data_IF_544708157121
#
_entry.id   IF_544708157121
#
_cell.length_a   1.000
_cell.length_b   1.000
_cell.length_c   1.000
_cell.angle_alpha   90.00
_cell.angle_beta   90.00
_cell.angle_gamma   90.00
#
_symmetry.space_group_name_H-M   'P 1'
#
loop_
_entity.id
_entity.type
_entity.pdbx_description
1 polymer ?
#
# COMPACT_ATOMS: atom_id res chain seq x y z
N UNK A 1 -0.51 1.53 15.45
CA UNK A 1 -0.98 0.49 14.92
C UNK A 1 -0.38 -0.92 15.80
N UNK A 2 0.36 -1.02 15.61
CA UNK A 2 1.01 -2.68 16.18
C UNK A 2 0.23 -2.82 17.85
N UNK A 3 0.86 -1.73 18.59
CA UNK A 3 0.38 -2.04 19.74
C UNK A 3 -1.86 -1.54 20.10
N UNK A 4 -2.33 -1.14 19.00
CA UNK A 4 -3.83 -1.18 19.01
C UNK A 4 -4.05 -3.06 18.52
N UNK A 5 -3.70 -3.46 17.78
CA UNK A 5 -3.13 -4.87 16.95
C UNK A 5 -2.70 -5.63 18.30
N UNK A 6 -2.14 -5.46 19.24
CA UNK A 6 -1.91 -6.33 20.43
C UNK A 6 -3.27 -5.80 21.59
N UNK A 7 -3.68 -4.65 22.03
CA UNK A 7 -5.00 -4.46 22.25
C UNK A 7 -6.27 -5.28 22.13
N UNK A 8 -6.86 -5.16 20.73
CA UNK A 8 -7.56 -5.97 20.55
C UNK A 8 -7.69 -7.61 20.67
N UNK A 9 -6.59 -7.91 19.99
CA UNK A 9 -6.19 -8.94 20.39
C UNK A 9 -7.07 -9.28 21.38
N UNK A 10 -6.36 -9.17 23.01
CA UNK A 10 -6.33 -9.08 24.30
C UNK A 10 -7.81 -8.93 24.45
N UNK A 11 -8.70 -8.32 23.86
CA UNK A 11 -9.84 -7.43 24.07
C UNK A 11 -11.08 -9.03 23.54
N UNK A 12 -10.34 -9.63 22.49
CA UNK A 12 -11.10 -10.65 21.55
C UNK A 12 -11.11 -11.40 22.47
N UNK A 13 -9.59 -12.09 22.83
CA UNK A 13 -9.80 -13.54 23.40
C UNK A 13 -9.64 -13.77 24.70
N UNK A 14 -8.75 -12.51 25.53
CA UNK A 14 -8.73 -12.49 26.71
C UNK A 14 -7.00 -12.78 27.31
N UNK A 15 -6.15 -12.79 25.97
CA UNK A 15 -4.98 -13.77 26.36
C UNK A 15 -3.85 -12.56 25.16
N UNK A 16 -2.88 -12.30 25.78
CA UNK A 16 -1.95 -12.28 25.10
C UNK A 16 -0.92 -12.96 23.49
N UNK A 17 -1.04 -12.11 22.83
CA UNK A 17 -0.80 -12.69 21.48
C UNK A 17 0.91 -13.04 21.56
N UNK A 18 1.38 -12.72 22.56
CA UNK A 18 3.00 -13.17 22.61
C UNK A 18 3.47 -12.93 24.05
N UNK A 19 3.75 -14.46 24.60
CA UNK A 19 3.81 -14.41 26.05
C UNK A 19 5.60 -15.10 26.10
N UNK A 20 6.15 -14.98 27.00
CA UNK A 20 6.87 -15.69 27.93
C UNK A 20 6.83 -15.16 29.33
N UNK A 21 7.98 -16.18 30.13
CA UNK A 21 8.26 -16.24 31.42
C UNK A 21 9.04 -14.52 31.78
N UNK A 22 10.18 -14.53 31.08
CA UNK A 22 11.14 -13.38 30.42
C UNK A 22 10.61 -12.19 29.90
N UNK A 23 11.17 -11.35 30.11
CA UNK A 23 11.38 -10.01 29.39
C UNK A 23 12.03 -10.59 27.84
N UNK A 24 13.11 -10.68 27.74
CA UNK A 24 13.78 -11.38 26.43
C UNK A 24 13.28 -12.88 25.89
N UNK A 25 12.30 -13.58 26.65
CA UNK A 25 11.69 -14.66 26.36
C UNK A 25 10.18 -13.52 24.85
N UNK A 26 9.49 -13.06 25.64
CA UNK A 26 8.61 -12.08 25.32
C UNK A 26 9.17 -11.31 24.18
N UNK A 27 10.63 -10.68 24.11
CA UNK A 27 10.62 -10.14 22.63
C UNK A 27 11.11 -10.71 21.91
N UNK A 28 11.95 -12.29 22.03
CA UNK A 28 11.99 -13.50 21.21
C UNK A 28 10.82 -13.46 20.66
N UNK A 29 9.78 -13.67 21.13
CA UNK A 29 8.16 -13.76 20.96
C UNK A 29 7.96 -12.89 19.62
N UNK A 30 7.88 -12.01 20.21
CA UNK A 30 7.44 -10.97 19.13
C UNK A 30 8.09 -10.63 17.73
N UNK A 31 9.42 -11.03 17.88
CA UNK A 31 10.46 -10.80 16.87
C UNK A 31 10.15 -12.04 15.71
N UNK A 32 9.77 -13.46 16.32
CA UNK A 32 10.05 -14.70 15.57
C UNK A 32 8.40 -15.17 15.57
N UNK A 33 7.87 -15.52 16.27
CA UNK A 33 6.40 -15.76 16.20
C UNK A 33 5.26 -15.12 15.65
N UNK A 34 4.33 -16.09 15.63
CA UNK A 34 3.19 -15.60 14.91
C UNK A 34 2.07 -15.55 16.05
N UNK A 35 1.35 -14.26 16.24
CA UNK A 35 -0.06 -14.58 16.84
C UNK A 35 -0.94 -16.03 16.21
N UNK A 36 -1.58 -16.56 17.42
CA UNK A 36 -2.18 -17.83 17.21
C UNK A 36 -3.52 -17.05 17.43
N UNK A 37 -4.22 -17.62 16.07
CA UNK A 37 -5.79 -17.32 15.95
C UNK A 37 -6.20 -18.88 15.60
N UNK A 38 -5.94 -19.86 15.52
CA UNK A 38 -6.59 -21.15 15.69
C UNK A 38 -7.39 -21.85 17.04
N UNK A 39 -6.63 -21.15 18.27
CA UNK A 39 -7.14 -21.69 19.46
C UNK A 39 -8.18 -21.29 19.99
N UNK A 40 -9.14 -21.80 20.78
CA UNK A 40 -10.22 -21.23 21.15
C UNK A 40 -10.19 -19.66 21.92
N UNK A 41 -10.86 -18.59 22.18
CA UNK A 41 -12.46 -18.26 21.52
C UNK A 41 -11.95 -18.16 20.04
N UNK A 42 -10.75 -18.37 19.00
CA UNK A 42 -10.68 -17.62 17.84
C UNK A 42 -11.52 -18.13 16.95
N UNK A 43 -12.02 -19.48 17.15
CA UNK A 43 -12.89 -19.92 15.45
C UNK A 43 -14.29 -19.27 15.79
N UNK A 44 -15.15 -18.92 17.17
CA UNK A 44 -15.77 -18.06 17.37
C UNK A 44 -15.90 -16.61 16.97
N UNK A 45 -14.98 -16.29 17.01
CA UNK A 45 -14.61 -14.84 17.18
C UNK A 45 -14.96 -14.38 14.61
N UNK A 46 -15.83 -13.22 14.82
CA UNK A 46 -16.44 -13.21 13.50
C UNK A 46 -15.11 -12.92 12.38
N UNK A 47 -15.02 -13.60 11.42
CA UNK A 47 -14.20 -13.30 10.17
C UNK A 47 -13.14 -11.75 10.01
N UNK A 48 -14.57 -10.86 10.31
CA UNK A 48 -13.97 -9.28 10.08
C UNK A 48 -13.33 -9.25 10.97
N UNK A 49 -13.41 -9.40 12.20
CA UNK A 49 -12.71 -9.06 13.52
C UNK A 49 -11.65 -9.88 13.73
N UNK A 50 -10.92 -11.21 13.29
CA UNK A 50 -9.79 -11.78 12.97
C UNK A 50 -9.13 -11.04 12.23
N UNK A 51 -9.64 -10.69 10.86
CA UNK A 51 -9.02 -9.84 9.84
C UNK A 51 -8.10 -8.68 10.30
N UNK A 52 -8.87 -8.00 10.96
CA UNK A 52 -8.81 -6.74 11.45
C UNK A 52 -7.52 -6.98 12.42
N UNK A 53 -7.59 -7.84 13.42
CA UNK A 53 -6.31 -7.74 14.24
C UNK A 53 -4.79 -8.57 13.65
N UNK A 54 -5.30 -9.46 12.21
CA UNK A 54 -3.96 -9.61 11.85
C UNK A 54 -3.36 -8.70 10.58
N UNK A 55 -4.33 -7.73 10.27
CA UNK A 55 -4.02 -6.53 9.73
C UNK A 55 -3.04 -5.68 10.32
N UNK A 56 -2.95 -5.49 11.72
CA UNK A 56 -3.06 -4.53 12.93
C UNK A 56 -1.24 -5.27 12.72
N UNK A 57 -1.37 -6.33 13.14
CA UNK A 57 -0.29 -7.55 13.82
C UNK A 57 0.62 -8.20 12.35
N UNK A 58 0.64 -7.61 11.59
CA UNK A 58 1.36 -7.79 10.38
C UNK A 58 3.16 -7.00 11.06
N UNK A 59 3.88 -8.46 11.10
CA UNK A 59 5.37 -7.93 11.22
C UNK A 59 5.90 -6.82 10.63
N UNK A 60 5.58 -7.30 8.86
CA UNK A 60 5.97 -5.73 8.26
C UNK A 60 5.38 -4.81 8.17
N UNK A 61 5.77 -3.49 8.54
CA UNK A 61 5.04 -2.33 8.82
C UNK A 61 4.24 -1.56 7.86
N UNK A 62 4.67 -2.07 6.48
CA UNK A 62 4.17 -1.05 5.23
C UNK A 62 2.99 -2.00 5.16
N UNK A 63 3.09 -3.37 4.93
CA UNK A 63 1.84 -4.03 5.39
C UNK A 63 0.75 -3.91 6.53
N UNK A 64 1.26 -3.25 7.22
CA UNK A 64 0.23 -2.93 8.25
C UNK A 64 -0.68 -1.97 7.61
N UNK A 65 -2.21 -1.79 8.03
CA UNK A 65 -2.79 -0.73 8.02
C UNK A 65 -2.49 0.82 9.10
N UNK A 66 -3.13 1.28 8.38
CA UNK A 66 -2.78 3.22 9.11
C UNK A 66 -4.05 2.87 10.13
N UNK A 67 -3.81 4.20 10.72
CA UNK A 67 -4.90 4.24 11.69
C UNK A 67 -6.61 4.90 10.64
N UNK A 68 -6.53 5.56 9.65
CA UNK A 68 -7.30 6.09 9.16
C UNK A 68 -7.96 4.23 8.44
N UNK A 69 -6.97 3.43 7.78
CA UNK A 69 -7.19 2.56 7.13
C UNK A 69 -8.58 1.73 8.16
N UNK A 70 -7.74 1.54 9.64
CA UNK A 70 -8.59 0.29 10.62
C UNK A 70 -9.57 1.08 10.85
N UNK A 71 -9.99 2.41 11.04
CA UNK A 71 -11.27 3.13 11.67
C UNK A 71 -11.84 2.88 10.39
N UNK A 72 -11.75 2.70 9.05
CA UNK A 72 -12.48 2.45 7.77
C UNK A 72 -12.96 0.76 7.61
N UNK A 73 -12.25 0.07 8.21
CA UNK A 73 -11.84 -1.75 8.29
C UNK A 73 -13.78 -2.10 8.49
N UNK A 74 -14.04 -3.04 7.35
CA UNK A 74 -15.54 -3.70 7.59
C UNK A 74 -16.13 -4.06 9.38
N UNK A 75 -14.84 -4.59 10.13
CA UNK A 75 -15.04 -4.62 11.22
C UNK A 75 -15.79 -3.75 12.09
N UNK A 76 -15.00 -2.50 12.74
CA UNK A 76 -15.69 -1.33 13.33
C UNK A 76 -16.64 -0.48 12.61
N UNK A 77 -17.17 -0.97 11.34
CA UNK A 77 -17.74 -0.10 10.78
C UNK A 77 -19.78 0.04 10.87
N UNK A 78 -19.31 1.05 11.68
CA UNK A 78 -20.55 1.85 11.89
C UNK A 78 -21.00 2.90 10.76
N UNK A 79 -22.16 3.83 10.53
CA UNK A 79 -22.53 4.05 9.54
C UNK A 79 -21.58 6.08 9.25
N UNK A 80 -20.89 6.08 10.16
CA UNK A 80 -19.85 7.13 9.55
C UNK A 80 -18.79 7.38 10.81
N UNK A 81 -17.62 7.10 11.24
CA UNK A 81 -16.86 7.14 11.87
C UNK A 81 -16.04 8.38 11.79
N UNK A 82 -16.52 9.19 10.97
CA UNK A 82 -15.60 10.29 10.99
C UNK A 82 -13.92 9.98 10.37
N UNK A 83 -14.25 9.55 9.22
CA UNK A 83 -12.73 9.09 8.41
C UNK A 83 -11.98 10.33 8.04
N UNK A 84 -11.21 10.74 8.08
CA UNK A 84 -9.84 11.32 8.17
C UNK A 84 -8.98 11.59 6.78
N UNK A 85 -8.74 12.28 6.00
CA UNK A 85 -7.59 11.97 5.25
C UNK A 85 -6.29 11.73 5.40
N UNK A 86 -5.73 10.71 4.72
CA UNK A 86 -4.84 9.71 5.02
C UNK A 86 -3.67 10.04 4.46
N UNK A 87 -2.50 10.72 5.13
CA UNK A 87 -1.32 11.15 4.58
C UNK A 87 -0.38 10.35 3.43
N UNK A 88 -0.63 9.22 3.74
CA UNK A 88 -0.32 8.11 3.02
C UNK A 88 -0.74 7.92 1.45
N UNK A 89 -2.09 8.11 0.89
CA UNK A 89 -2.74 8.46 -0.03
C UNK A 89 -1.90 9.36 -1.01
N UNK A 90 -1.73 10.73 -0.20
CA UNK A 90 -0.84 11.71 -0.65
C UNK A 90 0.54 11.25 -1.10
N UNK A 91 1.02 10.03 -0.13
CA UNK A 91 2.51 10.15 -0.73
C UNK A 91 2.63 8.63 -1.80
N UNK A 92 1.58 7.71 -1.71
CA UNK A 92 1.43 7.11 -2.90
C UNK A 92 0.87 7.70 -4.48
N UNK A 93 -0.15 9.16 -4.72
CA UNK A 93 -0.43 9.76 -5.66
C UNK A 93 0.63 10.11 -5.88
N UNK A 94 1.26 10.77 -5.12
CA UNK A 94 2.81 11.55 -5.59
C UNK A 94 3.93 10.87 -6.48
N UNK A 95 4.04 9.37 -5.52
CA UNK A 95 5.10 8.47 -6.71
C UNK A 95 4.19 8.35 -7.91
N UNK A 96 3.24 7.36 -7.69
CA UNK A 96 2.68 7.28 -9.20
C UNK A 96 2.69 8.84 -9.81
N UNK A 97 2.56 9.64 -9.94
CA UNK A 97 2.19 11.03 -10.76
C UNK A 97 3.70 10.79 -11.31
N UNK A 98 4.87 10.69 -10.35
CA UNK A 98 6.54 10.51 -10.56
C UNK A 98 6.71 9.41 -11.40
N UNK A 99 5.53 8.16 -11.40
CA UNK A 99 6.12 7.11 -12.30
C UNK A 99 5.76 6.94 -13.61
N UNK A 100 7.04 6.40 -14.57
CA UNK A 100 7.08 6.26 -15.90
C UNK A 100 5.53 5.76 -16.24
N UNK A 101 5.25 6.02 -17.71
CA UNK A 101 3.80 5.62 -17.90
C UNK A 101 3.89 3.66 -17.98
N UNK A 102 5.18 3.02 -18.10
CA UNK A 102 4.87 1.52 -18.04
C UNK A 102 4.66 1.42 -16.54
N UNK A 103 5.35 1.93 -15.57
CA UNK A 103 4.79 1.84 -14.00
C UNK A 103 3.61 1.92 -13.77
N UNK A 104 2.98 3.32 -14.20
CA UNK A 104 1.52 3.26 -14.08
C UNK A 104 0.77 2.69 -14.70
N UNK A 105 0.79 1.72 -16.15
CA UNK A 105 0.15 1.00 -16.44
C UNK A 105 0.53 -0.60 -15.59
N UNK A 106 1.37 -0.89 -15.28
CA UNK A 106 1.88 -1.61 -14.26
C UNK A 106 0.33 -1.71 -12.97
N UNK A 107 0.95 -0.51 -12.31
CA UNK A 107 -0.10 -0.03 -10.93
C UNK A 107 -1.72 -0.18 -11.21
N UNK A 108 -2.10 0.89 -12.93
CA UNK A 108 -3.53 0.53 -13.45
C UNK A 108 -3.79 -1.11 -13.26
N UNK A 109 -3.22 -1.89 -13.91
CA UNK A 109 -3.49 -3.48 -14.31
C UNK A 109 -3.84 -3.88 -12.50
N UNK A 110 -2.94 -3.78 -11.95
CA UNK A 110 -2.92 -4.24 -10.45
C UNK A 110 -4.49 -3.49 -9.85
N UNK A 111 -4.30 -2.64 -9.82
CA UNK A 111 -6.10 -1.37 -9.20
C UNK A 111 -7.01 -2.60 -10.11
N UNK A 112 -6.90 -2.61 -11.09
CA UNK A 112 -8.38 -3.37 -11.88
C UNK A 112 -8.45 -4.73 -11.21
N UNK A 113 -7.70 -5.23 -10.96
CA UNK A 113 -7.64 -6.53 -10.57
C UNK A 113 -8.25 -6.90 -9.02
N UNK A 114 -8.05 -5.57 -8.14
CA UNK A 114 -8.87 -5.40 -7.00
C UNK A 114 -9.92 -5.63 -6.54
N UNK A 115 -10.42 -6.39 -5.44
CA UNK A 115 -11.94 -6.68 -5.64
C UNK A 115 -12.32 -4.90 -5.14
N UNK A 116 -13.91 -4.85 -5.23
CA UNK A 116 -14.28 -3.89 -5.15
C UNK A 116 -14.67 -3.46 -3.39
N UNK A 117 -14.67 -4.62 -2.33
CA UNK A 117 -14.20 -4.56 -1.02
C UNK A 117 -12.93 -3.94 -0.13
N UNK A 118 -12.27 -4.24 -1.27
CA UNK A 118 -10.48 -3.64 -0.50
C UNK A 118 -10.56 -2.17 -1.19
N UNK A 119 -11.54 -1.92 -2.17
CA UNK A 119 -11.71 -0.44 -2.38
C UNK A 119 -12.07 0.84 -2.15
N UNK A 120 -13.08 0.06 -0.64
CA UNK A 120 -13.91 1.22 0.25
C UNK A 120 -12.97 1.83 0.98
N UNK A 121 -11.83 1.95 1.39
CA UNK A 121 -11.05 2.95 1.50
C UNK A 121 -10.72 4.04 0.74
N UNK A 122 -10.12 3.52 -0.20
CA UNK A 122 -9.98 4.26 -1.15
C UNK A 122 -11.33 5.06 -1.84
N UNK A 123 -12.28 4.80 -2.00
CA UNK A 123 -13.65 4.96 -2.28
C UNK A 123 -13.86 6.30 -1.31
N UNK A 124 -13.61 5.99 0.06
CA UNK A 124 -14.32 7.36 1.15
C UNK A 124 -12.66 8.18 0.78
N UNK A 125 -11.71 7.83 0.47
CA UNK A 125 -10.62 9.01 0.70
C UNK A 125 -10.50 10.22 -0.97
N UNK A 126 -11.43 9.21 -1.64
CA UNK A 126 -11.66 9.97 -2.80
C UNK A 126 -12.49 11.01 -3.06
N UNK A 127 -13.82 10.67 -2.45
CA UNK A 127 -14.96 11.42 -1.78
C UNK A 127 -14.81 12.54 -0.47
N UNK A 128 -13.48 12.23 0.28
CA UNK A 128 -12.81 13.23 1.18
C UNK A 128 -12.26 14.43 0.27
N UNK A 129 -11.35 14.00 -0.78
CA UNK A 129 -11.00 15.01 -1.63
C UNK A 129 -11.62 15.58 -2.36
N UNK A 130 -13.24 15.54 -2.33
CA UNK A 130 -13.73 16.45 -3.22
C UNK A 130 -13.72 16.41 -4.61
N UNK A 131 -14.48 15.30 -5.41
CA UNK A 131 -13.80 15.38 -6.93
C UNK A 131 -14.45 16.41 -7.71
N UNK A 132 -13.95 17.09 -8.49
CA UNK A 132 -14.84 18.08 -9.61
C UNK A 132 -15.40 17.60 -10.65
N UNK A 133 -16.46 17.05 -11.67
CA UNK A 133 -16.45 16.73 -12.88
C UNK A 133 -16.25 15.32 -12.49
N UNK A 134 -16.09 14.46 -11.52
CA UNK A 134 -15.59 13.01 -11.80
C UNK A 134 -14.12 12.94 -11.15
N UNK A 135 -13.79 14.04 -11.25
CA UNK A 135 -12.23 13.94 -11.36
C UNK A 135 -11.63 14.78 -9.96
N UNK A 136 -10.57 14.33 -9.41
CA UNK A 136 -9.27 14.74 -8.42
C UNK A 136 -8.65 16.06 -9.27
N UNK A 137 -8.65 16.99 -8.75
CA UNK A 137 -7.51 17.87 -9.38
C UNK A 137 -6.22 18.38 -8.56
N UNK A 138 -5.40 19.74 -8.49
CA UNK A 138 -4.68 19.94 -7.90
C UNK A 138 -5.41 20.73 -6.73
N UNK A 139 -6.53 21.35 -7.37
CA UNK A 139 -7.56 22.30 -6.31
C UNK A 139 -8.15 21.00 -5.29
N UNK A 140 -8.64 20.29 -5.63
CA UNK A 140 -9.40 19.14 -5.05
C UNK A 140 -8.15 18.77 -3.78
N UNK A 141 -6.98 18.49 -4.40
CA UNK A 141 -5.55 17.81 -2.77
C UNK A 141 -5.58 19.84 -1.81
N UNK A 142 -4.98 20.51 -2.62
CA UNK A 142 -5.02 21.64 -1.96
C UNK A 142 -5.97 22.13 -0.97
N UNK A 143 -6.99 22.29 -1.23
CA UNK A 143 -8.66 22.41 -0.72
C UNK A 143 -8.74 21.84 0.37
N UNK A 144 -8.67 20.40 0.12
CA UNK A 144 -8.66 19.28 1.14
C UNK A 144 -7.58 19.34 2.21
N UNK A 145 -6.13 19.56 2.20
CA UNK A 145 -5.38 19.17 2.62
C UNK A 145 -5.06 20.83 3.81
N UNK A 146 -6.09 22.12 3.05
CA UNK A 146 -5.74 23.18 3.76
C UNK A 146 -6.73 23.62 4.60
N UNK A 147 -8.02 22.54 4.48
CA UNK A 147 -9.20 22.31 5.48
C UNK A 147 -8.67 20.98 6.59
N UNK A 148 -7.81 20.35 6.70
CA UNK A 148 -7.27 19.47 7.44
C UNK A 148 -6.40 19.37 8.13
N UNK A 149 -5.16 20.18 7.77
CA UNK A 149 -4.10 21.34 8.26
C UNK A 149 -4.07 21.18 9.63
N UNK A 150 -3.35 20.85 10.15
CA UNK A 150 -2.51 22.07 11.54
C UNK A 150 -1.84 22.96 11.53
N UNK A 151 -1.90 24.15 11.91
CA UNK A 151 -0.90 25.07 11.85
C UNK A 151 0.32 24.84 11.78
N UNK A 152 1.15 23.90 12.38
CA UNK A 152 2.47 23.86 12.16
C UNK A 152 2.79 22.53 10.73
N UNK A 153 1.63 21.92 10.24
CA UNK A 153 1.91 21.43 8.76
C UNK A 153 1.73 22.37 7.71
N UNK A 154 0.50 23.80 8.11
CA UNK A 154 0.59 24.75 7.07
C UNK A 154 2.05 25.66 6.72
N UNK A 155 2.64 25.84 7.67
CA UNK A 155 3.67 26.86 7.88
C UNK A 155 5.26 25.69 7.19
N UNK A 156 5.06 24.37 7.40
CA UNK A 156 6.55 23.52 7.14
C UNK A 156 6.95 22.85 5.85
N UNK A 157 5.14 21.88 5.66
CA UNK A 157 5.09 20.79 4.59
C UNK A 157 4.05 20.78 3.59
N UNK A 158 3.14 21.72 3.82
CA UNK A 158 1.93 21.65 3.11
C UNK A 158 2.55 22.22 1.66
N UNK A 159 3.51 23.43 1.60
CA UNK A 159 4.15 24.32 0.70
C UNK A 159 5.00 23.28 -0.55
N UNK A 160 5.76 22.05 0.20
CA UNK A 160 6.44 20.95 -0.50
C UNK A 160 5.66 20.03 -1.17
N UNK A 161 4.71 19.44 -0.12
CA UNK A 161 4.02 19.02 -1.01
C UNK A 161 2.87 19.30 -1.63
N UNK A 162 2.56 20.40 -2.18
CA UNK A 162 1.62 20.87 -3.26
C UNK A 162 2.45 21.04 -4.18
N UNK A 163 3.81 21.74 -3.92
CA UNK A 163 4.83 21.80 -5.17
C UNK A 163 5.12 20.28 -5.60
N UNK A 164 4.60 19.14 -5.03
CA UNK A 164 5.55 17.93 -5.44
C UNK A 164 4.19 17.36 -6.33
N UNK A 165 3.15 18.04 -6.08
CA UNK A 165 1.94 17.71 -6.81
C UNK A 165 1.26 18.60 -8.10
N UNK A 166 2.03 19.52 -8.47
CA UNK A 166 2.11 20.51 -9.52
C UNK A 166 1.76 19.82 -10.95
N UNK A 167 2.60 18.84 -11.09
CA UNK A 167 1.78 17.80 -12.62
C UNK A 167 0.41 17.57 -12.53
N UNK A 168 -0.22 17.37 -11.71
CA UNK A 168 -1.88 17.52 -11.57
C UNK A 168 -2.30 19.16 -11.93
N UNK A 169 -1.97 19.91 -12.21
CA UNK A 169 -2.37 21.17 -12.69
C UNK A 169 -3.15 20.95 -14.19
N UNK A 170 -2.60 19.84 -14.84
CA UNK A 170 -2.65 19.68 -16.54
C UNK A 170 -3.41 18.38 -16.51
N UNK A 171 -3.73 17.30 -15.32
CA UNK A 171 -4.34 16.16 -15.51
C UNK A 171 -5.48 16.36 -14.23
N UNK A 172 -6.26 15.73 -14.32
CA UNK A 172 -7.40 15.10 -13.37
C UNK A 172 -7.09 13.79 -13.15
N UNK A 173 -7.16 13.26 -12.07
CA UNK A 173 -7.38 11.91 -11.44
C UNK A 173 -8.72 11.23 -11.51
N UNK A 174 -9.33 10.47 -12.29
CA UNK A 174 -10.49 9.93 -12.03
C UNK A 174 -10.49 9.03 -11.31
N UNK A 175 -11.47 8.35 -10.72
CA UNK A 175 -11.37 7.30 -9.88
C UNK A 175 -10.60 6.04 -10.12
N UNK A 176 -10.66 5.30 -11.03
CA UNK A 176 -9.55 4.40 -11.48
C UNK A 176 -8.38 4.65 -11.53
N UNK A 177 -7.99 6.13 -11.90
CA UNK A 177 -6.22 6.17 -11.92
C UNK A 177 -5.94 7.10 -10.46
N UNK A 178 -7.17 7.30 -9.70
CA UNK A 178 -6.48 7.45 -8.10
C UNK A 178 -6.40 6.18 -7.35
N UNK A 179 -7.55 5.48 -8.02
CA UNK A 179 -7.07 4.31 -7.47
C UNK A 179 -5.84 2.91 -7.70
N UNK A 180 -5.13 3.86 -8.75
CA UNK A 180 -4.12 3.17 -9.73
C UNK A 180 -2.58 3.65 -8.41
N UNK A 181 -3.36 4.75 -8.52
CA UNK A 181 -2.42 5.92 -7.75
C UNK A 181 -2.33 6.17 -5.92
N UNK A 182 -3.14 5.49 -5.52
CA UNK A 182 -3.38 5.19 -4.00
C UNK A 182 -3.08 4.28 -3.32
N UNK A 183 -2.91 2.51 -4.22
CA UNK A 183 -2.96 1.85 -3.95
C UNK A 183 -1.47 1.22 -3.04
N UNK A 184 -1.32 0.42 -2.59
CA UNK A 184 -0.08 -0.18 -1.58
C UNK A 184 0.13 -1.27 -1.50
N UNK A 185 0.82 -1.37 -2.70
CA UNK A 185 1.24 -2.91 -2.90
C UNK A 185 1.53 -3.60 -2.02
N UNK A 186 2.04 -2.89 -0.69
CA UNK A 186 2.72 -4.01 0.52
C UNK A 186 1.00 -4.48 1.51
N UNK A 187 0.64 -3.52 1.33
CA UNK A 187 -0.85 -3.84 1.94
C UNK A 187 -1.61 -5.23 1.49
N UNK A 188 -1.27 -4.88 -0.06
CA UNK A 188 -2.08 -6.31 -1.15
C UNK A 188 -1.62 -6.84 -0.35
N UNK A 189 -0.49 -7.54 -0.55
CA UNK A 189 0.49 -8.54 -0.44
C UNK A 189 0.26 -8.93 1.03
N UNK A 190 -0.63 -8.29 1.65
CA UNK A 190 -0.80 -9.14 3.36
C UNK A 190 -2.64 -9.61 3.17
N UNK A 191 -2.88 -9.22 2.07
CA UNK A 191 -4.25 -10.28 1.65
C UNK A 191 -4.36 -11.49 1.44
N UNK A 192 -5.28 -12.41 2.13
CA UNK A 192 -5.35 -13.53 1.72
C UNK A 192 -5.93 -13.86 0.48
N UNK A 193 -6.24 -13.12 -0.42
CA UNK A 193 -6.22 -13.53 -1.87
C UNK A 193 -5.17 -12.27 -2.63
N UNK A 194 -3.76 -12.02 -2.38
CA UNK A 194 -2.95 -11.56 -2.93
C UNK A 194 -2.37 -11.84 -4.06
N UNK A 195 -2.94 -13.68 -4.03
CA UNK A 195 -1.47 -14.34 -5.32
C UNK A 195 -2.93 -14.14 -6.28
N UNK A 196 -4.40 -14.75 -6.18
CA UNK A 196 -5.01 -14.35 -6.86
C UNK A 196 -4.95 -12.68 -7.75
N UNK A 197 -5.11 -11.50 -6.86
CA UNK A 197 -5.12 -10.56 -7.12
C UNK A 197 -3.97 -10.22 -8.41
N UNK A 198 -2.59 -10.62 -7.96
CA UNK A 198 -1.71 -10.32 -8.72
C UNK A 198 -1.66 -11.10 -9.96
N UNK A 199 -2.50 -12.50 -9.97
CA UNK A 199 -2.03 -13.21 -11.35
C UNK A 199 -3.21 -12.37 -12.40
N UNK A 200 -4.41 -11.74 -11.77
CA UNK A 200 -5.10 -10.91 -12.61
C UNK A 200 -4.60 -10.22 -13.40
N UNK A 201 -3.97 -9.23 -12.09
CA UNK A 201 -3.21 -7.79 -12.60
C UNK A 201 -2.30 -8.56 -13.32
N UNK A 202 -1.80 -9.30 -13.71
CA UNK A 202 -0.74 -9.71 -14.93
C UNK A 202 -1.21 -10.05 -15.95
N UNK A 203 -2.37 -10.79 -15.93
CA UNK A 203 -3.00 -11.02 -17.22
C UNK A 203 -3.32 -9.67 -18.30
N UNK A 204 -4.10 -8.62 -17.07
CA UNK A 204 -4.55 -7.45 -17.62
C UNK A 204 -3.22 -6.93 -18.19
N UNK A 205 -2.22 -6.88 -17.64
CA UNK A 205 -1.03 -6.15 -18.00
C UNK A 205 -0.45 -6.37 -19.26
N UNK A 206 -0.31 -7.88 -19.26
CA UNK A 206 0.24 -8.76 -20.40
C UNK A 206 -0.47 -8.08 -21.92
N UNK A 207 -1.84 -7.75 -21.25
CA UNK A 207 -2.14 -7.47 -22.86
C UNK A 207 -2.70 -5.82 -22.71
N UNK A 208 -2.59 -5.15 -22.07
CA UNK A 208 -2.02 -3.88 -22.12
C UNK A 208 -1.08 -3.05 -21.75
N UNK A 209 -0.09 -3.42 -21.46
CA UNK A 209 0.95 -2.56 -20.65
C UNK A 209 2.31 -3.05 -20.59
N UNK A 210 2.22 -4.72 -20.34
CA UNK A 210 3.80 -5.08 -21.19
C UNK A 210 4.61 -5.73 -22.25
N UNK A 211 5.15 -4.51 -22.17
CA UNK A 211 5.89 -4.02 -23.78
C UNK A 211 7.68 -4.63 -23.53
N UNK A 212 7.82 -5.09 -24.28
CA UNK A 212 9.30 -5.46 -24.28
C UNK A 212 10.23 -4.49 -24.03
N UNK A 213 11.34 -4.91 -23.30
CA UNK A 213 12.08 -4.04 -22.57
C UNK A 213 13.37 -4.83 -22.28
N UNK A 214 14.23 -3.85 -22.16
CA UNK A 214 15.57 -4.25 -22.16
C UNK A 214 16.64 -4.05 -20.85
N UNK A 215 17.67 -4.79 -20.13
CA UNK A 215 18.24 -4.45 -18.77
C UNK A 215 18.39 -3.08 -18.52
N UNK A 216 18.52 -2.42 -19.49
CA UNK A 216 19.24 -1.10 -19.26
C UNK A 216 18.02 0.15 -19.11
N UNK A 217 17.02 -0.45 -19.93
CA UNK A 217 15.87 0.12 -19.61
C UNK A 217 15.12 -0.18 -18.32
N UNK A 218 14.90 -1.53 -18.27
CA UNK A 218 14.02 -1.69 -16.89
C UNK A 218 15.24 -0.88 -15.83
N UNK A 219 16.31 -0.81 -15.43
CA UNK A 219 17.14 -0.47 -14.48
C UNK A 219 17.24 1.16 -14.59
N UNK A 220 16.80 1.44 -15.56
CA UNK A 220 16.21 3.48 -15.77
C UNK A 220 15.02 3.54 -15.09
N UNK A 221 14.03 2.78 -15.53
CA UNK A 221 12.40 2.23 -14.50
C UNK A 221 12.84 1.90 -13.17
N UNK A 222 13.14 1.56 -12.81
CA UNK A 222 14.32 1.10 -11.34
C UNK A 222 14.67 2.05 -10.98
N UNK A 223 15.41 3.51 -11.27
CA UNK A 223 15.97 4.20 -11.30
C UNK A 223 17.77 2.97 -10.15
N UNK A 224 17.96 2.10 -11.13
CA UNK A 224 19.18 1.03 -10.12
C UNK A 224 20.54 1.53 -11.46
N UNK A 225 21.75 1.49 -10.55
CA UNK A 225 22.77 1.50 -11.63
C UNK A 225 22.94 -0.50 -12.11
N UNK A 226 24.22 0.09 -13.00
CA UNK A 226 24.39 -1.65 -13.53
C UNK A 226 24.77 -2.51 -12.92
N UNK A 227 25.08 -2.33 -11.21
CA UNK A 227 25.10 -3.44 -10.47
C UNK A 227 24.05 -4.13 -10.18
N UNK A 228 22.82 -3.58 -10.65
CA UNK A 228 20.82 -4.65 -10.94
C UNK A 228 20.92 -5.06 -11.74
N UNK A 229 21.97 -5.29 -13.15
CA UNK A 229 21.53 -5.48 -14.22
C UNK A 229 21.24 -7.38 -13.96
N UNK A 230 22.63 -8.42 -13.10
CA UNK A 230 21.99 -9.41 -13.33
C UNK A 230 20.75 -10.02 -12.74
N UNK A 231 20.14 -9.02 -11.64
CA UNK A 231 19.14 -9.64 -10.93
C UNK A 231 17.92 -8.82 -11.82
N UNK A 232 17.71 -8.26 -12.70
CA UNK A 232 17.16 -7.71 -13.98
C UNK A 232 17.00 -8.15 -14.72
N UNK A 233 18.12 -9.22 -15.23
CA UNK A 233 17.85 -9.92 -16.37
C UNK A 233 16.74 -11.03 -15.64
N UNK A 234 16.66 -11.88 -14.53
CA UNK A 234 16.11 -12.52 -14.40
C UNK A 234 14.55 -12.32 -14.43
N UNK A 235 14.00 -10.79 -14.10
CA UNK A 235 12.57 -10.17 -14.26
C UNK A 235 12.19 -10.24 -15.79
N UNK A 236 13.00 -10.70 -17.05
CA UNK A 236 12.63 -10.58 -18.05
C UNK A 236 12.87 -11.81 -18.94
N UNK A 237 11.76 -12.55 -19.41
CA UNK A 237 11.44 -13.71 -20.42
C UNK A 237 12.06 -13.79 -21.16
N UNK A 238 12.91 -14.49 -21.82
CA UNK A 238 13.70 -14.94 -22.68
C UNK A 238 13.24 -15.01 -24.35
N UNK A 239 12.20 -15.66 -24.06
CA UNK A 239 10.97 -15.83 -25.24
C UNK A 239 10.13 -14.67 -26.08
N UNK A 240 10.50 -13.40 -24.91
CA UNK A 240 9.46 -12.26 -26.25
C UNK A 240 10.45 -11.04 -25.28
N UNK A 241 10.90 -10.96 -24.23
CA UNK A 241 11.33 -10.18 -23.68
C UNK A 241 11.02 -8.86 -23.10
N UNK A 242 9.42 -9.28 -22.80
CA UNK A 242 8.56 -8.70 -21.90
C UNK A 242 9.39 -8.85 -20.36
N UNK A 243 8.35 -8.63 -19.06
CA UNK A 243 8.34 -9.05 -18.07
C UNK A 243 7.72 -10.44 -17.50
N UNK A 244 8.51 -11.32 -16.71
CA UNK A 244 7.88 -12.41 -15.96
C UNK A 244 6.54 -12.04 -14.73
N UNK A 245 6.30 -13.10 -14.41
CA UNK A 245 5.35 -12.45 -13.63
C UNK A 245 6.13 -12.17 -12.18
N UNK A 246 7.39 -13.01 -12.20
CA UNK A 246 7.97 -12.64 -10.86
C UNK A 246 8.87 -10.84 -11.27
N UNK A 247 9.25 -10.49 -12.74
CA UNK A 247 9.38 -9.38 -12.85
C UNK A 247 8.74 -8.31 -12.42
N UNK A 248 7.18 -8.35 -12.93
CA UNK A 248 6.00 -7.61 -12.75
C UNK A 248 5.64 -6.98 -10.97
N UNK A 249 6.04 -8.52 -10.82
CA UNK A 249 5.35 -8.19 -8.69
C UNK A 249 6.45 -7.45 -8.10
N UNK A 250 7.76 -7.86 -8.53
CA UNK A 250 8.99 -6.91 -8.01
C UNK A 250 8.78 -5.69 -8.16
N UNK A 251 8.50 -5.56 -9.88
CA UNK A 251 8.48 -4.01 -10.38
C UNK A 251 7.00 -2.79 -10.06
N UNK A 252 5.98 -3.58 -9.30
CA UNK A 252 5.26 -3.10 -8.52
C UNK A 252 5.84 -2.68 -7.26
N UNK A 253 6.39 -3.07 -6.76
CA UNK A 253 7.38 -2.33 -5.40
C UNK A 253 8.40 -0.85 -5.86
N UNK A 254 8.48 -1.21 -7.01
CA UNK A 254 9.84 -0.07 -7.79
C UNK A 254 11.07 -0.22 -7.05
N UNK A 255 11.50 1.03 -7.13
CA UNK A 255 13.02 1.40 -5.70
C UNK A 255 12.24 1.44 -4.53
N UNK A 256 12.58 0.14 -4.45
CA UNK A 256 12.54 -0.31 -2.92
C UNK A 256 14.31 0.50 -2.30
N UNK A 257 14.00 1.56 -1.40
CA UNK A 257 14.96 2.42 -0.83
C UNK A 257 15.27 1.45 -0.10
N UNK A 258 15.75 0.23 -0.06
CA UNK A 258 17.05 -0.28 0.40
C UNK A 258 17.76 1.49 0.80
N UNK A 259 17.29 1.96 1.89
CA UNK A 259 18.67 2.42 2.37
C UNK A 259 19.84 1.28 2.52
N UNK A 260 20.71 1.69 1.54
CA UNK A 260 21.70 0.88 2.02
C UNK A 260 22.32 1.55 3.19
N UNK A 261 21.85 1.87 4.65
CA UNK A 261 23.00 1.71 5.69
C UNK A 261 23.98 0.30 5.56
N UNK A 262 24.81 0.03 4.98
CA UNK A 262 26.05 -0.59 5.04
C UNK A 262 26.06 0.14 6.82
N UNK A 263 25.42 -0.64 7.91
CA UNK A 263 25.78 -0.29 9.41
C UNK A 263 27.44 -0.66 8.70
N UNK A 264 28.18 0.29 9.19
CA UNK A 264 29.78 -0.37 9.89
C UNK A 264 29.60 -1.42 10.83
N UNK A 265 30.61 -2.48 10.97
CA UNK A 265 30.77 -3.31 11.85
C UNK A 265 31.39 -2.72 13.06
#
# INVERSE_FOLDING_TARGET
MWSIGVISYILLCGSRPFYGRTESAIFRCVLRANPNFEDMPWPSISPTGKDFVKRLLNKDHRKRMTAAQALAHPWLRDENPGLLLDFSVYKLVRSYIRASPFRRSALKALAKAIPDEELVFLKAQFMLLDPKDGGLSLNSFTTALTRYATDAMMESKLPDILNTMQPLVQKKLDFEEFCAAGVSVYQLEALEEWEQIATSAFEQFEQEGNRVISVQELAGEMSVGPNAYPLLKDWIRSSDGKLSFLGYAKFLHGVTVRSSSSRPR
#
